data_IF_979862961583
#
_entry.id   IF_979862961583
#
_cell.length_a   1.000
_cell.length_b   1.000
_cell.length_c   1.000
_cell.angle_alpha   90.00
_cell.angle_beta   90.00
_cell.angle_gamma   90.00
#
_symmetry.space_group_name_H-M   'P 1'
#
loop_
_entity.id
_entity.type
_entity.pdbx_description
1 polymer ?
#
# COMPACT_ATOMS: atom_id res chain seq x y z
N UNK A 1 0.85 11.96 9.08
CA UNK A 1 1.31 11.31 10.05
C UNK A 1 0.31 10.22 10.32
N UNK A 2 -0.66 10.31 9.57
CA UNK A 2 -1.53 9.30 10.26
C UNK A 2 -1.88 7.74 10.26
N UNK A 3 -1.69 7.82 8.80
CA UNK A 3 -1.85 6.87 8.00
C UNK A 3 -0.77 5.50 7.88
N UNK A 4 0.45 6.05 7.50
CA UNK A 4 1.41 4.99 7.73
C UNK A 4 1.42 3.99 9.00
N UNK A 5 1.11 4.71 10.04
CA UNK A 5 1.07 4.62 11.39
C UNK A 5 0.16 3.05 11.51
N UNK A 6 -1.55 3.52 10.96
CA UNK A 6 -2.13 2.74 10.68
C UNK A 6 -2.08 1.21 10.07
N UNK A 7 -1.30 1.83 8.92
CA UNK A 7 -0.48 0.38 7.66
C UNK A 7 0.48 -0.46 8.34
N UNK A 8 1.37 0.46 9.30
CA UNK A 8 2.41 -0.28 10.32
C UNK A 8 1.32 -1.14 11.82
N UNK A 9 0.73 -0.87 11.89
CA UNK A 9 0.06 -1.25 13.38
C UNK A 9 -1.26 -2.18 13.09
N UNK A 10 -1.50 -2.19 12.11
CA UNK A 10 -2.82 -2.89 11.14
C UNK A 10 -2.49 -4.08 10.06
N UNK A 11 -1.05 -3.90 9.87
CA UNK A 11 -0.84 -4.79 8.56
C UNK A 11 -1.24 -4.70 7.15
N UNK A 12 -1.95 -3.30 6.98
CA UNK A 12 -2.61 -3.06 5.77
C UNK A 12 -4.06 -3.67 6.07
N UNK A 13 -4.82 -4.54 7.01
CA UNK A 13 -5.75 -4.68 7.12
C UNK A 13 -7.21 -3.58 7.61
N UNK A 14 -6.61 -2.20 8.03
CA UNK A 14 -7.91 -0.92 8.50
C UNK A 14 -8.07 -0.62 7.09
N UNK A 15 -9.62 -0.50 7.26
CA UNK A 15 -10.31 -0.24 6.39
C UNK A 15 -10.28 1.55 5.87
N UNK A 16 -9.78 2.13 7.07
CA UNK A 16 -9.19 3.75 6.75
C UNK A 16 -8.46 4.22 5.73
N UNK A 17 -7.40 2.69 5.23
CA UNK A 17 -6.36 2.92 4.75
C UNK A 17 -6.85 2.61 3.06
N UNK A 18 -8.38 2.61 3.18
CA UNK A 18 -8.80 2.35 1.51
C UNK A 18 -8.32 1.16 0.64
N UNK A 19 -7.39 0.17 1.20
CA UNK A 19 -6.81 -0.58 0.21
C UNK A 19 -7.09 -1.16 -1.02
N UNK A 20 -6.35 -0.93 -2.29
CA UNK A 20 -6.62 -1.34 -3.54
C UNK A 20 -6.15 -2.46 -4.01
N UNK A 21 -6.35 -3.38 -4.41
CA UNK A 21 -5.33 -4.29 -5.57
C UNK A 21 -5.05 -3.82 -6.81
N UNK A 22 -3.79 -3.77 -7.03
CA UNK A 22 -3.22 -3.18 -8.18
C UNK A 22 -3.50 -4.43 -9.60
N UNK A 23 -3.69 -3.76 -11.06
CA UNK A 23 -3.88 -4.20 -11.82
C UNK A 23 -2.71 -4.60 -12.68
N UNK A 24 -2.92 -5.09 -14.03
CA UNK A 24 -1.83 -5.37 -15.34
C UNK A 24 -1.01 -6.28 -14.41
N UNK A 25 0.56 -5.64 -14.69
CA UNK A 25 2.13 -6.68 -14.40
C UNK A 25 1.81 -6.54 -12.56
N UNK A 26 1.43 -5.89 -12.13
CA UNK A 26 1.49 -5.79 -10.25
C UNK A 26 0.25 -6.50 -9.86
N UNK A 27 -0.34 -7.14 -10.75
CA UNK A 27 -1.68 -7.53 -10.08
C UNK A 27 -1.42 -8.36 -8.65
N UNK A 28 -0.99 -8.78 -8.25
CA UNK A 28 -0.09 -9.46 -6.73
C UNK A 28 0.12 -8.38 -5.60
N UNK A 29 0.65 -7.36 -6.09
CA UNK A 29 0.10 -6.16 -5.22
C UNK A 29 -0.50 -5.54 -4.73
N UNK A 30 -0.83 -4.74 -3.79
CA UNK A 30 -2.20 -3.81 -3.13
C UNK A 30 -1.53 -2.21 -2.30
N UNK A 31 -2.69 -1.51 -3.15
CA UNK A 31 -1.50 -0.19 -2.91
C UNK A 31 -2.88 0.55 -2.07
N UNK A 32 -2.34 1.69 -1.31
CA UNK A 32 -3.11 2.63 -0.92
C UNK A 32 -2.17 4.28 -0.84
N UNK A 33 -3.20 5.52 -1.06
CA UNK A 33 -2.75 6.58 -0.92
C UNK A 33 -1.78 6.72 1.01
N UNK A 34 -0.46 7.64 0.96
CA UNK A 34 -0.27 8.07 2.18
C UNK A 34 -1.22 9.82 2.34
N UNK A 35 -1.14 10.20 1.09
CA UNK A 35 -1.71 11.71 1.19
C UNK A 35 -2.41 11.55 -0.23
N UNK A 36 -2.19 13.09 -0.86
CA UNK A 36 -2.77 13.36 -2.63
C UNK A 36 -1.32 12.88 -3.58
N UNK A 37 -0.08 12.74 -3.21
CA UNK A 37 0.64 12.55 -3.75
C UNK A 37 1.31 11.21 -3.73
N UNK A 38 1.18 10.84 -2.64
CA UNK A 38 2.27 9.35 -2.31
C UNK A 38 1.25 8.52 -2.01
N UNK A 39 1.57 7.10 -2.77
CA UNK A 39 0.95 5.88 -2.51
C UNK A 39 2.03 4.76 -1.97
N UNK A 40 1.74 3.79 -1.30
CA UNK A 40 2.78 2.46 -0.66
C UNK A 40 2.02 1.88 -1.47
N UNK A 41 3.10 0.95 -2.19
CA UNK A 41 2.67 -0.65 -2.13
C UNK A 41 3.11 -1.73 -1.97
N UNK A 42 2.42 -2.97 -1.57
CA UNK A 42 3.04 -3.86 -0.79
C UNK A 42 2.08 -5.27 -1.05
N UNK A 43 2.59 -6.50 -0.79
CA UNK A 43 2.39 -7.64 -0.32
C UNK A 43 1.79 -8.12 0.60
N UNK A 44 1.01 -8.81 0.81
CA UNK A 44 0.40 -9.91 1.91
C UNK A 44 1.56 -11.20 1.81
N UNK A 45 2.50 -11.08 2.74
CA UNK A 45 3.70 -12.66 2.58
C UNK A 45 3.04 -13.48 3.41
N UNK A 46 2.88 -13.40 4.53
CA UNK A 46 2.28 -14.02 5.76
C UNK A 46 1.53 -14.09 6.89
N UNK A 47 0.73 -14.75 7.23
CA UNK A 47 -0.07 -14.11 7.86
C UNK A 47 0.78 -13.34 9.26
N UNK A 48 -0.66 -12.10 9.39
CA UNK A 48 -0.15 -11.01 9.97
C UNK A 48 0.95 -10.18 9.44
N UNK A 49 1.53 -10.36 8.15
CA UNK A 49 2.77 -9.67 7.79
C UNK A 49 2.67 -9.40 6.59
N UNK A 50 3.44 -7.95 6.19
CA UNK A 50 3.00 -7.04 5.12
C UNK A 50 4.48 -6.87 4.64
N UNK A 51 4.72 -7.30 3.06
CA UNK A 51 6.08 -6.31 2.54
C UNK A 51 5.64 -5.37 1.81
N UNK A 52 6.40 -4.14 2.42
CA UNK A 52 6.66 -2.67 1.35
C UNK A 52 7.28 -2.87 0.52
N UNK A 53 6.37 -2.83 -0.76
CA UNK A 53 7.55 -3.17 -1.89
C UNK A 53 7.94 -2.05 -2.49
N UNK A 54 6.74 -0.91 -2.65
CA UNK A 54 7.48 0.42 -3.47
C UNK A 54 6.55 2.15 -2.40
N UNK A 55 7.56 2.80 -2.85
CA UNK A 55 7.02 3.96 -2.17
C UNK A 55 7.00 5.04 -3.00
N UNK A 56 6.16 5.91 -3.58
CA UNK A 56 6.05 6.78 -4.90
C UNK A 56 5.47 7.67 -4.93
N UNK A 57 5.04 8.56 -5.51
CA UNK A 57 4.05 9.20 -6.10
C UNK A 57 2.84 8.95 -7.10
N UNK A 58 2.26 9.11 -7.83
CA UNK A 58 1.32 8.48 -8.75
C UNK A 58 2.29 8.35 -9.92
N UNK A 59 2.56 9.40 -10.13
CA UNK A 59 3.36 9.45 -11.44
C UNK A 59 4.95 8.48 -11.81
N UNK A 60 5.56 8.19 -10.43
CA UNK A 60 6.82 7.81 -10.08
C UNK A 60 6.30 5.69 -10.22
N UNK A 61 4.93 5.72 -9.87
CA UNK A 61 4.55 4.03 -8.99
C UNK A 61 3.79 3.78 -10.87
N UNK A 62 3.38 4.28 -11.35
CA UNK A 62 2.24 4.41 -12.98
C UNK A 62 3.31 4.76 -14.19
N UNK A 63 4.80 5.19 -14.05
CA UNK A 63 5.65 5.03 -15.73
C UNK A 63 6.68 4.03 -15.34
#
# INVERSE_FOLDING_TARGET
>A
MARLKIFRDSNGFDSRLKVHKLHGKQRAEWSFSVDRSYRITFLFIETGSVLCTDIGTHEELYT
#
